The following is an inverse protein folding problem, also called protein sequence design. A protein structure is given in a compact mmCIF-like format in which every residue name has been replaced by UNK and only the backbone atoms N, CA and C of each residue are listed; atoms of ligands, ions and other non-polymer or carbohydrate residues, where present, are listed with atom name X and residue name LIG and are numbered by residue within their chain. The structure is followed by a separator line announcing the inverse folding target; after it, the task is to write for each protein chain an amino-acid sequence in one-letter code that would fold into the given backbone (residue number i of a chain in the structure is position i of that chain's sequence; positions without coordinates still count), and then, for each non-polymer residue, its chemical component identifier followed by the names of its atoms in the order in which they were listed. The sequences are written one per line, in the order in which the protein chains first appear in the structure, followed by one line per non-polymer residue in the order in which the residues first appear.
data_IF_685581552322
#
_entry.id   IF_685581552322
#
_cell.length_a   1.000
_cell.length_b   1.000
_cell.length_c   1.000
_cell.angle_alpha   90.00
_cell.angle_beta   90.00
_cell.angle_gamma   90.00
#
_symmetry.space_group_name_H-M   'P 1'
#
loop_
_entity.id
_entity.type
_entity.pdbx_description
1 polymer ?
#
# COMPACT_ATOMS: atom_id res chain seq x y z
N UNK A 1 42.45 -22.67 23.32
CA UNK A 1 41.06 -22.00 23.55
C UNK A 1 40.85 -20.31 23.42
N UNK A 2 41.63 -19.84 24.52
CA UNK A 2 40.98 -18.24 24.39
C UNK A 2 41.44 -18.01 22.88
N UNK A 3 42.76 -17.87 21.89
CA UNK A 3 42.90 -17.82 20.75
C UNK A 3 41.88 -18.08 19.77
N UNK A 4 41.21 -19.12 19.54
CA UNK A 4 40.06 -19.47 18.90
C UNK A 4 39.04 -18.67 19.11
N UNK A 5 38.52 -18.17 20.60
CA UNK A 5 37.71 -17.92 20.71
C UNK A 5 37.64 -16.22 20.05
N UNK A 6 38.67 -15.46 20.90
CA UNK A 6 39.18 -14.16 19.64
C UNK A 6 38.88 -14.08 18.83
N UNK A 7 39.28 -15.37 17.95
CA UNK A 7 39.22 -14.90 16.24
C UNK A 7 38.17 -15.21 16.10
N UNK A 8 37.17 -15.88 16.68
CA UNK A 8 35.62 -16.25 16.45
C UNK A 8 35.00 -14.99 16.73
N UNK A 9 35.49 -14.62 17.81
CA UNK A 9 34.53 -12.98 17.77
C UNK A 9 35.27 -11.93 17.19
N UNK A 10 36.04 -11.79 16.61
CA UNK A 10 36.21 -10.80 15.20
C UNK A 10 36.30 -11.29 14.33
N UNK A 11 35.40 -12.52 13.45
CA UNK A 11 34.91 -13.01 12.55
C UNK A 11 33.37 -12.45 12.29
N UNK A 12 32.73 -12.86 13.21
CA UNK A 12 31.64 -12.35 14.06
C UNK A 12 31.30 -10.69 13.87
N UNK A 13 31.86 -10.23 14.70
CA UNK A 13 31.79 -9.02 14.40
C UNK A 13 32.33 -7.90 12.87
N UNK A 14 33.18 -8.31 12.16
CA UNK A 14 32.91 -8.33 10.92
C UNK A 14 31.85 -8.78 9.87
N UNK A 15 31.33 -9.44 9.97
CA UNK A 15 30.19 -9.96 9.13
C UNK A 15 29.33 -9.28 10.10
N UNK A 16 28.82 -8.91 11.08
CA UNK A 16 27.69 -7.81 11.52
C UNK A 16 27.45 -6.20 10.73
N UNK A 17 29.29 -6.18 10.87
CA UNK A 17 29.68 -4.82 10.36
C UNK A 17 29.06 -4.95 8.72
N UNK A 18 29.36 -5.89 7.68
CA UNK A 18 29.28 -5.82 6.40
C UNK A 18 27.68 -5.95 6.43
N UNK A 19 26.69 -6.83 6.81
CA UNK A 19 25.70 -6.77 7.18
C UNK A 19 24.42 -5.59 7.22
N UNK A 20 25.31 -4.83 8.01
CA UNK A 20 24.27 -3.39 8.67
C UNK A 20 25.10 -2.19 7.08
N UNK A 21 26.23 -2.45 6.24
CA UNK A 21 26.24 -1.11 5.29
C UNK A 21 25.84 -1.49 3.93
N UNK A 22 24.91 -2.69 3.27
CA UNK A 22 24.61 -2.83 2.51
C UNK A 22 23.12 -2.05 2.77
N UNK A 23 22.44 -2.52 3.78
CA UNK A 23 20.75 -2.28 3.78
C UNK A 23 20.24 -0.47 4.04
N UNK A 24 21.24 -0.08 4.58
CA UNK A 24 21.02 1.71 4.04
C UNK A 24 20.95 2.41 3.17
N UNK A 25 21.40 1.66 1.86
CA UNK A 25 21.90 2.36 0.65
C UNK A 25 20.18 1.89 -0.39
N UNK A 26 19.76 1.21 0.07
CA UNK A 26 18.56 1.14 -1.18
C UNK A 26 16.86 1.24 -0.97
N UNK A 27 16.87 1.91 -2.01
CA UNK A 27 15.39 2.99 -1.82
C UNK A 27 14.27 2.09 -1.87
N UNK A 28 13.54 2.31 -1.10
CA UNK A 28 11.71 1.65 -1.70
C UNK A 28 11.39 1.51 -2.72
N UNK A 29 10.58 0.34 -3.50
CA UNK A 29 10.18 0.40 -4.50
C UNK A 29 8.77 1.04 -4.72
N UNK A 30 8.37 2.52 -4.90
CA UNK A 30 7.09 2.49 -5.31
C UNK A 30 5.95 1.83 -6.59
N UNK A 31 5.34 1.45 -6.28
CA UNK A 31 4.26 0.61 -6.33
C UNK A 31 2.94 1.25 -7.74
N UNK A 32 3.13 2.40 -7.58
CA UNK A 32 2.58 3.00 -8.56
C UNK A 32 0.79 3.01 -7.54
N UNK A 33 0.61 2.67 -6.65
CA UNK A 33 -0.41 2.78 -5.85
C UNK A 33 -0.33 3.79 -4.88
N UNK A 34 -1.63 4.31 -4.15
CA UNK A 34 -1.66 5.12 -3.44
C UNK A 34 -3.31 4.94 -2.42
N UNK A 35 -3.62 4.99 -1.58
CA UNK A 35 -4.86 4.22 -1.00
C UNK A 35 -4.97 5.49 0.23
N UNK A 36 -5.49 5.93 0.84
CA UNK A 36 -6.21 7.22 1.58
C UNK A 36 -5.03 8.42 1.77
N UNK A 37 -4.07 8.71 0.78
CA UNK A 37 -3.24 10.05 0.59
C UNK A 37 -2.03 9.39 1.09
N UNK A 38 -1.54 7.95 0.81
CA UNK A 38 -0.47 7.70 1.50
C UNK A 38 -0.25 6.00 0.07
N UNK A 39 1.45 5.99 0.04
CA UNK A 39 1.59 5.29 -1.51
C UNK A 39 2.27 3.95 -0.97
N UNK A 40 2.07 2.88 -1.37
CA UNK A 40 2.29 1.44 -1.12
C UNK A 40 3.97 1.27 -1.85
N UNK A 41 4.79 0.94 -1.07
CA UNK A 41 6.02 1.44 -1.25
C UNK A 41 6.36 -0.91 -1.13
N UNK A 42 7.74 -1.25 -1.26
CA UNK A 42 8.65 -2.04 -1.09
C UNK A 42 8.42 -1.94 0.93
N UNK A 43 8.64 -0.79 1.47
CA UNK A 43 8.85 -0.99 2.82
C UNK A 43 7.19 -0.86 3.62
N UNK A 44 6.24 -0.15 2.57
CA UNK A 44 4.97 0.03 3.18
C UNK A 44 3.84 -0.28 2.91
N UNK A 45 3.48 -2.16 2.57
CA UNK A 45 2.45 -2.87 1.89
C UNK A 45 1.00 -2.48 2.73
N UNK A 46 0.94 -1.91 4.01
CA UNK A 46 -0.56 -1.57 4.77
C UNK A 46 -0.56 -0.35 5.12
N UNK A 47 -1.37 0.35 4.96
CA UNK A 47 -1.94 1.81 5.22
C UNK A 47 -3.39 1.83 6.18
N UNK A 48 -3.37 2.30 7.17
CA UNK A 48 -4.21 2.28 8.39
C UNK A 48 -5.50 3.39 7.30
N UNK A 49 -6.58 3.28 7.38
CA UNK A 49 -7.64 4.23 6.40
C UNK A 49 -8.79 3.75 7.94
N UNK A 50 -8.66 5.00 8.78
CA UNK A 50 -9.20 5.15 9.42
C UNK A 50 -9.05 3.99 11.06
N UNK A 51 -10.33 3.06 10.64
CA UNK A 51 -9.84 2.07 12.18
C UNK A 51 -9.82 0.58 11.18
N UNK A 52 -9.70 0.38 9.94
CA UNK A 52 -9.91 -0.49 9.12
C UNK A 52 -8.23 -0.08 8.05
N UNK A 53 -8.41 -1.42 7.45
CA UNK A 53 -6.64 -1.33 6.45
C UNK A 53 -6.89 -1.24 5.16
N UNK A 54 -5.97 -1.08 4.40
CA UNK A 54 -5.82 -1.32 3.19
C UNK A 54 -4.32 -2.01 2.70
N UNK A 55 -3.73 -3.30 2.40
CA UNK A 55 -3.02 -3.96 2.33
C UNK A 55 -2.98 -4.53 1.10
N UNK A 56 -1.62 -4.16 -0.02
CA UNK A 56 -1.49 -4.30 -0.99
C UNK A 56 -0.10 -5.68 -1.05
N UNK A 57 -1.11 -6.60 -2.22
CA UNK A 57 0.41 -7.56 -2.35
C UNK A 57 0.76 -7.22 -3.96
N UNK A 58 2.22 -6.87 -4.19
CA UNK A 58 2.29 -6.52 -5.30
C UNK A 58 2.54 -7.76 -6.27
N UNK A 59 3.13 -8.80 -5.46
CA UNK A 59 3.07 -10.19 -6.77
C UNK A 59 1.80 -10.72 -7.07
N UNK A 60 0.66 -10.42 -6.68
CA UNK A 60 -0.85 -10.49 -6.78
C UNK A 60 -1.59 -9.62 -7.66
N UNK A 61 -1.25 -8.21 -7.59
CA UNK A 61 -1.66 -7.05 -7.26
C UNK A 61 -2.80 -6.94 -7.07
N UNK A 62 -3.33 -6.95 -5.98
CA UNK A 62 -4.08 -7.49 -5.56
C UNK A 62 -4.33 -5.89 -4.01
N UNK A 63 -5.20 -5.79 -4.04
CA UNK A 63 -5.49 -4.52 -2.93
C UNK A 63 -6.48 -5.29 -2.04
N UNK A 64 -6.29 -5.13 -0.79
CA UNK A 64 -7.50 -6.06 0.03
C UNK A 64 -8.13 -4.58 1.09
N UNK A 65 -8.83 -3.96 1.31
CA UNK A 65 -9.49 -3.28 1.89
C UNK A 65 -10.28 -3.90 3.20
N UNK A 66 -10.35 -3.92 4.60
CA UNK A 66 -10.83 -4.49 5.63
C UNK A 66 -11.45 -3.34 6.14
N UNK A 67 -13.17 -3.19 6.49
CA UNK A 67 -13.35 -2.00 7.42
C UNK A 67 -13.07 -0.63 6.50
N UNK A 68 -12.36 -0.57 5.62
CA UNK A 68 -11.34 0.80 5.38
C UNK A 68 -12.62 2.02 5.41
N UNK A 69 -11.70 2.98 5.70
CA UNK A 69 -12.77 4.71 5.55
C UNK A 69 -11.64 5.36 5.23
N UNK A 70 -11.57 5.55 3.71
CA UNK A 70 -11.03 6.74 3.18
C UNK A 70 -11.65 7.90 2.51
N UNK A 71 -10.46 8.85 3.33
CA UNK A 71 -10.84 10.42 3.34
C UNK A 71 -9.90 11.23 2.80
N UNK A 72 -8.93 10.66 2.10
CA UNK A 72 -7.61 11.31 1.63
C UNK A 72 -6.70 11.20 0.48
N UNK A 73 -6.65 11.52 -0.28
CA UNK A 73 -6.05 11.74 -1.75
C UNK A 73 -5.14 12.41 -1.92
N UNK A 74 -4.11 11.35 -2.41
CA UNK A 74 -2.55 12.13 -2.45
C UNK A 74 -2.74 12.87 -4.06
N UNK A 75 -3.39 12.56 -5.05
CA UNK A 75 -3.21 13.46 -6.55
C UNK A 75 -4.95 13.69 -6.45
N UNK A 76 -5.63 12.52 -6.94
CA UNK A 76 -7.20 12.85 -7.49
C UNK A 76 -7.87 11.58 -7.10
N UNK A 77 -7.33 10.17 -6.53
CA UNK A 77 -8.27 9.57 -5.70
C UNK A 77 -8.43 8.95 -4.52
N UNK A 78 -9.07 8.82 -4.23
CA UNK A 78 -9.26 7.77 -2.36
C UNK A 78 -8.39 6.47 -2.96
N UNK A 79 -8.28 5.79 -4.04
CA UNK A 79 -7.60 4.99 -4.49
C UNK A 79 -7.15 5.57 -5.76
N UNK A 80 -6.15 5.13 -6.39
CA UNK A 80 -5.38 6.65 -7.12
C UNK A 80 -4.29 5.20 -7.80
N UNK A 81 -4.56 4.41 -8.86
CA UNK A 81 -3.64 2.94 -9.42
C UNK A 81 -3.41 3.57 -11.05
N UNK A 82 -1.97 3.74 -11.13
CA UNK A 82 -1.31 4.20 -12.25
C UNK A 82 -0.78 2.79 -12.70
N UNK A 83 -1.44 1.75 -12.09
CA UNK A 83 -1.08 0.70 -12.73
C UNK A 83 -1.27 0.44 -13.85
N UNK A 84 -0.84 -0.24 -15.37
CA UNK A 84 -1.55 -0.86 -16.44
C UNK A 84 -2.00 -1.68 -16.65
N UNK A 85 -1.62 -2.65 -15.78
CA UNK A 85 -2.11 -4.31 -15.54
C UNK A 85 -3.52 -4.31 -14.79
N UNK A 86 -3.95 -5.22 -14.55
CA UNK A 86 -5.46 -5.55 -13.55
C UNK A 86 -4.77 -4.84 -12.04
N UNK A 87 -5.71 -4.62 -11.65
CA UNK A 87 -5.46 -4.48 -10.33
C UNK A 87 -7.29 -5.00 -9.67
N UNK A 88 -6.66 -5.98 -8.87
CA UNK A 88 -7.40 -6.54 -7.98
C UNK A 88 -8.09 -5.90 -6.90
N UNK A 89 -8.66 -5.81 -6.30
CA UNK A 89 -9.63 -5.20 -4.84
C UNK A 89 -10.33 -6.32 -4.04
N UNK A 90 -10.06 -6.67 -3.33
CA UNK A 90 -11.16 -7.95 -2.43
C UNK A 90 -11.80 -6.95 -1.15
N UNK A 91 -12.66 -7.11 -1.01
CA UNK A 91 -13.64 -6.23 0.25
C UNK A 91 -14.05 -7.48 0.93
N UNK A 92 -13.43 -6.92 2.48
CA UNK A 92 -13.61 -7.49 3.45
C UNK A 92 -14.62 -6.82 4.53
N UNK A 93 -15.55 -6.90 4.86
CA UNK A 93 -16.27 -5.83 6.06
C UNK A 93 -17.23 -4.90 5.06
N UNK A 94 -17.17 -3.59 5.78
CA UNK A 94 -17.61 -2.65 5.31
C UNK A 94 -16.24 -1.50 5.08
N UNK A 95 -16.40 -0.94 3.64
CA UNK A 95 -15.41 -0.19 2.78
C UNK A 95 -16.25 0.92 2.29
N UNK A 96 -15.31 2.10 2.67
CA UNK A 96 -15.97 3.52 2.34
C UNK A 96 -15.27 4.22 1.73
N UNK A 97 -15.39 5.28 0.59
CA UNK A 97 -14.47 6.03 0.08
C UNK A 97 -15.56 7.69 -0.08
N UNK A 98 -15.34 8.73 0.97
CA UNK A 98 -15.90 9.80 1.38
C UNK A 98 -14.82 10.97 0.79
N UNK A 99 -15.39 11.53 -0.12
CA UNK A 99 -14.87 13.11 -0.52
C UNK A 99 -16.20 14.04 -1.29
N UNK A 100 -15.49 15.30 -0.83
CA UNK A 100 -16.14 16.50 -0.98
C UNK A 100 -16.24 16.86 -2.70
N UNK A 101 -14.63 16.93 -2.94
CA UNK A 101 -14.09 17.27 -4.09
C UNK A 101 -13.01 16.29 -5.26
N UNK A 102 -13.18 14.96 -4.58
CA UNK A 102 -12.38 14.50 -4.83
C UNK A 102 -12.95 13.03 -5.75
N UNK A 103 -12.13 12.10 -6.51
CA UNK A 103 -12.70 11.03 -7.10
C UNK A 103 -12.84 9.82 -6.45
N UNK A 104 -13.47 8.71 -6.11
CA UNK A 104 -13.28 8.03 -5.20
C UNK A 104 -11.91 6.67 -5.29
N UNK A 105 -11.98 6.57 -7.02
CA UNK A 105 -11.17 5.39 -7.35
C UNK A 105 -10.84 5.99 -9.14
N UNK A 106 -9.47 6.34 -9.06
CA UNK A 106 -8.75 6.75 -10.03
C UNK A 106 -8.11 5.21 -11.07
N UNK A 107 -8.04 4.78 -11.94
CA UNK A 107 -7.36 4.20 -12.57
C UNK A 107 -7.15 3.91 -13.72
N UNK A 108 -5.91 3.61 -14.06
CA UNK A 108 -5.14 3.46 -15.40
C UNK A 108 -5.62 2.53 -16.09
N UNK A 109 -5.83 1.45 -15.16
CA UNK A 109 -5.39 -0.34 -15.98
C UNK A 109 -7.06 -0.81 -15.46
N UNK A 110 -7.67 -1.87 -15.27
CA UNK A 110 -8.76 -2.34 -15.38
C UNK A 110 -8.56 -2.60 -13.39
N UNK A 111 -10.10 -2.38 -13.06
CA UNK A 111 -10.25 -3.23 -11.61
C UNK A 111 -11.14 -4.11 -11.53
N UNK A 112 -10.37 -4.30 -10.37
CA UNK A 112 -11.62 -6.09 -10.73
C UNK A 112 -12.23 -5.95 -9.11
N UNK A 113 -13.20 -5.94 -9.22
CA UNK A 113 -13.80 -6.87 -7.39
C UNK A 113 -13.81 -8.17 -7.25
N UNK A 114 -13.48 -8.33 -6.07
CA UNK A 114 -13.90 -9.70 -5.27
C UNK A 114 -14.28 -9.58 -3.93
N UNK A 115 -14.66 -10.47 -3.51
CA UNK A 115 -14.65 -10.81 -1.49
C UNK A 115 -16.04 -10.52 -1.48
N UNK A 116 -16.58 -11.00 -0.17
CA UNK A 116 -18.33 -10.82 0.15
C UNK A 116 -18.11 -9.52 0.86
N UNK A 117 -16.87 -8.85 1.58
CA UNK A 117 -17.32 -7.25 1.90
C UNK A 117 -18.12 -6.32 1.15
N UNK A 118 -18.41 -5.12 0.78
CA UNK A 118 -19.11 -4.13 0.68
C UNK A 118 -18.35 -2.60 0.77
N UNK A 119 -18.43 -2.20 -0.65
CA UNK A 119 -17.31 -1.01 -0.92
C UNK A 119 -18.97 0.43 -1.30
N UNK A 120 -18.55 1.23 -0.38
CA UNK A 120 -19.46 2.49 -0.64
C UNK A 120 -18.87 3.55 -0.99
N UNK A 121 -18.77 4.43 -1.91
CA UNK A 121 -18.61 5.40 -2.53
C UNK A 121 -19.25 6.55 -2.54
N UNK A 122 -18.41 7.79 -1.62
CA UNK A 122 -20.00 9.01 -1.73
C UNK A 122 -18.77 9.86 -2.08
N UNK A 123 -19.44 10.63 -3.15
CA UNK A 123 -18.72 11.80 -3.41
C UNK A 123 -19.49 12.81 -4.13
N UNK A 124 -19.63 14.23 -3.12
CA UNK A 124 -20.32 15.62 -2.96
C UNK A 124 -19.57 16.66 -3.45
N UNK A 125 -20.01 17.67 -4.54
CA UNK A 125 -19.89 18.45 -5.00
C UNK A 125 -19.93 18.99 -6.35
N UNK A 126 -19.61 19.52 -7.29
CA UNK A 126 -20.00 19.68 -8.66
C UNK A 126 -19.74 18.69 -9.69
N UNK A 127 -18.46 17.97 -9.09
CA UNK A 127 -18.00 16.54 -10.35
C UNK A 127 -18.28 15.17 -10.02
N UNK A 128 -19.47 14.67 -10.39
CA UNK A 128 -19.77 13.62 -9.07
C UNK A 128 -19.45 12.08 -9.67
N UNK A 129 -18.20 11.89 -9.89
CA UNK A 129 -17.27 11.03 -10.76
C UNK A 129 -16.77 10.02 -9.21
N UNK A 130 -17.55 9.07 -8.78
CA UNK A 130 -16.68 8.02 -8.00
C UNK A 130 -16.06 7.12 -8.19
N UNK A 131 -16.10 6.53 -9.67
CA UNK A 131 -14.81 5.99 -10.25
C UNK A 131 -14.66 6.44 -11.76
N UNK A 132 -13.50 6.57 -11.92
CA UNK A 132 -13.08 7.49 -13.03
C UNK A 132 -11.87 6.03 -13.62
#
# INVERSE_FOLDING_TARGET
MSKAQKLISGIFALVFALAMAPTASFAATNYDLSVNGEHFTSEKLTIQCGEGTATYDPDAQNLTLNNASITNAVDYGGIDSELTSDLTITLQGSNQITFNDNIGIMATGNVIFHGSGSLAISVAGDTMDGIS
#
